data_IF_062938978459
#
_entry.id   IF_062938978459
#
_cell.length_a   1.000
_cell.length_b   1.000
_cell.length_c   1.000
_cell.angle_alpha   90.00
_cell.angle_beta   90.00
_cell.angle_gamma   90.00
#
_symmetry.space_group_name_H-M   'P 1'
#
loop_
_entity.id
_entity.type
_entity.pdbx_description
1 polymer ?
#
# COMPACT_ATOMS: atom_id res chain seq x y z
N UNK A 1 14.39 3.84 3.02
CA UNK A 1 13.37 2.97 2.97
C UNK A 1 13.13 1.86 4.20
N UNK A 2 13.73 1.74 5.16
CA UNK A 2 13.43 0.96 6.18
C UNK A 2 11.67 0.64 6.89
N UNK A 3 11.18 1.72 7.24
CA UNK A 3 9.89 1.59 7.49
C UNK A 3 8.90 1.16 6.44
N UNK A 4 9.19 1.24 5.85
CA UNK A 4 8.37 0.59 4.36
C UNK A 4 8.35 -0.30 4.54
N UNK A 5 9.65 -0.84 3.82
CA UNK A 5 9.91 -2.13 4.45
C UNK A 5 9.56 -3.02 5.43
N UNK A 6 9.84 -2.91 6.62
CA UNK A 6 9.26 -3.49 7.80
C UNK A 6 7.80 -3.81 8.12
N UNK A 7 6.53 -2.74 7.30
CA UNK A 7 5.42 -2.79 7.04
C UNK A 7 5.35 -3.91 5.77
N UNK A 8 5.89 -3.48 5.01
CA UNK A 8 5.25 -4.82 3.69
C UNK A 8 5.96 -6.21 4.33
N UNK A 9 7.08 -6.27 5.65
CA UNK A 9 7.37 -7.56 5.77
C UNK A 9 6.32 -7.95 7.14
N UNK A 10 5.43 -7.09 7.71
CA UNK A 10 4.50 -7.51 8.56
C UNK A 10 3.39 -7.73 7.82
N UNK A 11 2.76 -7.07 6.94
CA UNK A 11 1.72 -8.08 6.17
C UNK A 11 1.83 -9.03 5.34
N UNK A 12 3.08 -9.60 5.01
CA UNK A 12 3.40 -10.54 4.56
C UNK A 12 3.70 -11.89 5.39
N UNK A 13 3.93 -11.06 6.61
CA UNK A 13 3.80 -12.61 7.71
C UNK A 13 2.68 -12.67 8.14
N UNK A 14 1.49 -11.63 8.12
CA UNK A 14 0.54 -11.89 8.89
C UNK A 14 -0.06 -12.58 7.65
N UNK A 15 -0.06 -12.34 6.33
CA UNK A 15 -1.11 -13.24 5.66
C UNK A 15 -0.38 -14.37 5.31
N UNK A 16 1.06 -15.07 5.45
CA UNK A 16 1.32 -16.06 5.95
C UNK A 16 0.68 -16.61 6.81
N UNK A 17 0.30 -16.19 7.98
CA UNK A 17 -0.06 -16.49 8.89
C UNK A 17 -1.45 -17.40 8.79
N UNK A 18 -2.19 -16.43 8.32
CA UNK A 18 -3.69 -16.42 8.02
C UNK A 18 -3.83 -17.75 6.77
N UNK A 19 -2.87 -17.85 5.64
CA UNK A 19 -2.67 -19.04 4.84
C UNK A 19 -2.83 -20.37 5.51
N UNK A 20 -1.50 -19.74 6.45
CA UNK A 20 -1.31 -21.55 7.65
C UNK A 20 -2.63 -21.87 7.91
N UNK A 21 -3.38 -21.30 8.72
CA UNK A 21 -4.42 -21.26 9.89
C UNK A 21 -5.68 -22.23 8.19
N UNK A 22 -5.16 -21.71 7.03
CA UNK A 22 -6.58 -22.26 6.06
C UNK A 22 -5.45 -23.70 5.53
N UNK A 23 -4.78 -24.01 6.33
CA UNK A 23 -3.78 -25.59 5.63
C UNK A 23 -3.74 -25.43 4.22
N UNK A 24 -2.77 -24.17 4.03
CA UNK A 24 -1.81 -23.74 2.64
C UNK A 24 -0.77 -23.91 3.10
N UNK A 25 0.10 -24.54 2.33
CA UNK A 25 1.86 -24.65 2.72
C UNK A 25 2.23 -23.79 1.46
N UNK A 26 2.85 -22.74 2.80
CA UNK A 26 3.41 -21.60 2.46
C UNK A 26 4.83 -21.76 1.83
N UNK A 27 5.48 -22.67 2.42
CA UNK A 27 6.81 -23.24 1.69
C UNK A 27 6.78 -23.17 0.12
N UNK A 28 5.84 -23.78 -0.42
CA UNK A 28 5.81 -23.51 -1.78
C UNK A 28 5.04 -22.07 -2.41
N UNK A 29 4.72 -21.48 -2.05
CA UNK A 29 4.06 -19.94 -2.41
C UNK A 29 4.71 -18.95 -2.16
N UNK A 30 5.79 -18.74 -0.74
CA UNK A 30 6.61 -17.98 -0.30
C UNK A 30 7.84 -18.62 -0.60
N UNK A 31 8.22 -18.88 -2.14
CA UNK A 31 9.47 -18.81 -2.67
C UNK A 31 10.17 -17.26 -2.69
N UNK A 32 11.56 -17.40 -2.95
CA UNK A 32 12.24 -16.25 -3.39
C UNK A 32 11.99 -14.87 -4.05
N UNK A 33 11.46 -15.62 -5.29
CA UNK A 33 11.14 -14.76 -6.25
C UNK A 33 9.98 -14.56 -6.40
N UNK A 34 8.86 -15.60 -5.55
CA UNK A 34 7.47 -15.35 -5.25
C UNK A 34 7.26 -13.65 -4.57
N UNK A 35 7.97 -13.85 -2.91
CA UNK A 35 7.81 -12.94 -2.36
C UNK A 35 8.66 -11.81 -2.60
N UNK A 36 9.19 -11.71 -3.83
CA UNK A 36 9.86 -10.23 -4.13
C UNK A 36 8.51 -9.71 -5.05
N UNK A 37 8.14 -10.01 -6.10
CA UNK A 37 6.69 -9.67 -6.37
C UNK A 37 5.29 -9.52 -5.97
N UNK A 38 5.67 -10.27 -4.41
CA UNK A 38 4.09 -9.40 -3.72
C UNK A 38 5.15 -8.59 -2.54
N UNK A 39 5.89 -8.56 -2.61
CA UNK A 39 6.64 -7.02 -1.64
C UNK A 39 6.24 -5.91 -2.62
N UNK A 40 6.71 -5.78 -3.78
CA UNK A 40 6.52 -4.76 -4.78
C UNK A 40 5.19 -4.76 -5.14
N UNK A 41 3.72 -5.64 -4.45
CA UNK A 41 2.28 -5.25 -5.24
C UNK A 41 1.68 -5.15 -3.26
N UNK A 42 2.42 -5.25 -2.72
CA UNK A 42 2.47 -5.07 -1.27
C UNK A 42 2.83 -3.57 -0.31
N UNK A 43 3.71 -3.17 -1.74
CA UNK A 43 4.52 -1.60 -1.20
C UNK A 43 3.10 -0.08 -1.05
N UNK A 44 2.15 -0.20 -1.95
CA UNK A 44 1.12 0.92 -1.66
C UNK A 44 0.30 0.42 -0.54
N UNK A 45 -0.08 -0.47 -0.39
CA UNK A 45 -0.60 -1.22 1.17
C UNK A 45 0.10 -0.77 2.27
N UNK A 46 1.37 -1.00 2.37
CA UNK A 46 2.17 -0.24 3.26
C UNK A 46 2.19 0.82 3.86
N UNK A 47 2.39 1.19 2.26
CA UNK A 47 2.39 3.03 2.23
C UNK A 47 1.35 3.76 2.96
N UNK A 48 0.09 3.34 3.26
CA UNK A 48 -0.90 3.44 3.23
C UNK A 48 -1.22 3.15 4.65
N UNK A 49 -1.11 1.71 5.28
CA UNK A 49 -0.92 1.38 6.82
C UNK A 49 -0.17 2.08 7.45
N UNK A 50 1.08 2.46 7.37
CA UNK A 50 2.08 3.59 7.77
C UNK A 50 1.56 4.33 7.89
N UNK A 51 0.94 5.38 7.08
CA UNK A 51 0.55 6.74 7.00
C UNK A 51 -0.89 6.91 7.97
N UNK A 52 -1.31 5.86 7.92
CA UNK A 52 -2.59 5.48 8.93
C UNK A 52 -1.90 5.82 10.83
N UNK A 53 -1.19 4.69 10.41
CA UNK A 53 -0.25 4.40 11.87
C UNK A 53 0.22 5.75 12.46
N UNK A 54 0.49 6.06 11.74
CA UNK A 54 1.76 7.97 12.02
C UNK A 54 0.61 8.43 11.59
N UNK A 55 -0.63 9.09 11.36
CA UNK A 55 -1.22 9.86 11.32
C UNK A 55 -1.74 10.05 12.98
N UNK A 56 -2.29 8.91 13.11
CA UNK A 56 -2.83 7.95 14.98
C UNK A 56 -1.90 8.85 15.42
N UNK A 57 -0.57 8.04 15.51
CA UNK A 57 0.23 8.51 16.54
C UNK A 57 0.34 10.06 16.88
N UNK A 58 0.35 10.93 15.81
CA UNK A 58 0.31 12.49 15.48
C UNK A 58 -0.48 12.93 16.17
N UNK A 59 -1.53 12.45 16.11
CA UNK A 59 -3.56 12.95 16.75
C UNK A 59 -2.77 13.08 18.28
N UNK A 60 -2.38 11.50 18.82
CA UNK A 60 -2.19 11.11 19.88
C UNK A 60 -1.30 12.23 21.07
N UNK A 61 -0.37 12.33 20.31
CA UNK A 61 0.81 13.33 20.84
C UNK A 61 0.59 14.49 20.77
N UNK A 62 -0.86 15.05 19.69
CA UNK A 62 -1.49 16.55 19.44
C UNK A 62 -2.33 16.53 20.93
N UNK A 63 -3.11 15.69 20.73
CA UNK A 63 -4.17 15.79 21.95
C UNK A 63 -4.27 15.38 23.13
N UNK A 64 -2.25 14.80 23.08
CA UNK A 64 -1.63 14.33 24.17
C UNK A 64 -2.83 12.99 24.89
N UNK A 65 -3.01 12.29 24.66
CA UNK A 65 -3.68 10.88 25.22
C UNK A 65 -2.54 10.10 25.39
N UNK A 66 -3.07 9.74 26.72
CA UNK A 66 -2.64 8.77 27.50
C UNK A 66 -3.55 7.87 27.74
N UNK A 67 -2.72 6.39 28.10
CA UNK A 67 -3.18 4.94 28.25
C UNK A 67 -2.43 5.15 30.24
N UNK A 68 -4.00 4.32 30.19
CA UNK A 68 -3.55 3.90 32.17
C UNK A 68 -2.67 3.44 31.74
N UNK A 69 -2.10 2.72 32.67
CA UNK A 69 -0.71 1.85 33.32
C UNK A 69 -1.33 0.59 33.59
N UNK A 70 -2.41 0.91 34.23
CA UNK A 70 -3.56 -0.40 34.98
C UNK A 70 -3.82 -1.36 33.49
N UNK A 71 -4.36 -0.63 32.81
CA UNK A 71 -5.16 -1.04 31.18
C UNK A 71 -3.90 -1.71 30.89
N UNK A 72 -2.91 -1.42 30.48
CA UNK A 72 -1.65 -2.05 29.92
C UNK A 72 -1.69 -3.04 30.66
N UNK A 73 -1.10 -3.23 31.49
CA UNK A 73 -0.53 -3.90 32.63
C UNK A 73 -1.85 -5.30 32.62
N UNK A 74 -2.94 -4.76 32.80
CA UNK A 74 -4.18 -5.90 32.40
C UNK A 74 -4.38 -6.74 31.15
N UNK A 75 -4.10 -5.94 30.33
CA UNK A 75 -4.09 -6.18 28.83
C UNK A 75 -2.67 -7.23 28.21
N UNK A 76 -1.78 -7.27 29.04
CA UNK A 76 -0.38 -7.23 29.02
C UNK A 76 -1.03 -8.90 29.68
N UNK A 77 -1.28 -8.85 30.65
CA UNK A 77 -1.17 -10.27 31.63
C UNK A 77 -2.44 -10.99 31.16
N UNK A 78 -3.38 -10.50 30.10
CA UNK A 78 -4.53 -11.43 29.52
C UNK A 78 -3.75 -12.22 28.27
N UNK A 79 -2.64 -11.33 27.60
CA UNK A 79 -2.13 -11.70 26.32
C UNK A 79 -1.28 -12.82 27.32
N UNK A 80 -0.30 -12.32 28.01
CA UNK A 80 0.88 -13.68 28.21
C UNK A 80 0.06 -15.02 29.36
N UNK A 81 -1.10 -14.56 29.74
CA UNK A 81 -1.79 -15.96 29.67
C UNK A 81 -1.76 -17.31 28.91
N UNK A 82 -2.59 -16.28 27.68
CA UNK A 82 -3.22 -17.04 26.32
C UNK A 82 -1.91 -17.49 25.34
N UNK A 83 -0.34 -17.00 25.79
CA UNK A 83 0.89 -17.57 25.35
C UNK A 83 1.21 -18.16 26.18
N UNK A 84 0.74 -18.76 27.35
CA UNK A 84 1.60 -19.41 28.52
C UNK A 84 1.89 -20.79 27.18
N UNK A 85 3.46 -20.57 28.26
CA UNK A 85 3.77 -21.91 27.27
C UNK A 85 4.92 -21.78 25.97
N UNK A 86 4.68 -20.22 25.71
CA UNK A 86 6.23 -20.05 24.63
C UNK A 86 6.34 -18.97 24.77
N UNK A 87 7.79 -19.03 24.38
CA UNK A 87 9.08 -17.64 25.04
C UNK A 87 8.63 -16.79 24.06
N UNK A 88 7.75 -15.57 24.90
CA UNK A 88 7.56 -14.46 24.20
C UNK A 88 8.09 -13.42 25.24
N UNK A 89 8.15 -12.34 24.77
CA UNK A 89 9.24 -11.04 25.46
C UNK A 89 8.19 -10.53 25.86
N UNK A 90 7.93 -10.06 26.96
CA UNK A 90 7.16 -9.34 27.88
C UNK A 90 7.34 -8.03 27.41
N UNK A 91 8.47 -7.19 27.46
CA UNK A 91 8.83 -5.91 26.64
C UNK A 91 8.03 -5.65 26.01
N UNK A 92 8.36 -6.30 24.14
CA UNK A 92 7.74 -6.35 23.26
C UNK A 92 6.33 -6.39 23.18
N UNK A 93 5.38 -7.09 24.20
CA UNK A 93 3.79 -8.07 24.39
C UNK A 93 3.55 -6.32 24.78
N UNK A 94 4.37 -5.54 25.77
CA UNK A 94 4.06 -4.63 26.55
C UNK A 94 3.96 -3.32 25.54
N UNK A 95 4.89 -2.92 24.71
CA UNK A 95 5.25 -1.78 24.15
C UNK A 95 3.68 -2.04 22.64
N UNK A 96 3.40 -3.24 22.21
CA UNK A 96 2.36 -3.80 21.67
C UNK A 96 1.12 -3.46 22.30
N UNK A 97 0.77 -4.00 23.28
CA UNK A 97 -0.45 -3.18 23.87
C UNK A 97 -0.59 -1.71 24.33
N UNK A 98 0.52 -1.15 24.29
CA UNK A 98 0.50 0.32 24.91
C UNK A 98 0.26 0.74 23.40
N UNK A 99 0.89 0.47 22.26
CA UNK A 99 0.33 1.20 21.20
C UNK A 99 -0.60 1.11 20.65
N UNK A 100 -1.26 -0.29 20.68
CA UNK A 100 -2.45 -0.55 20.25
C UNK A 100 -3.87 0.11 21.02
N UNK A 101 -3.56 0.42 22.26
CA UNK A 101 -4.49 1.12 23.07
C UNK A 101 -4.83 2.79 22.89
N UNK A 102 -3.34 3.01 22.66
CA UNK A 102 -3.44 4.37 22.00
C UNK A 102 -3.89 5.09 20.99
N UNK A 103 -3.65 3.96 19.61
CA UNK A 103 -4.67 3.98 18.41
C UNK A 103 -5.90 3.94 19.08
N UNK A 104 -6.36 2.73 19.57
CA UNK A 104 -7.62 2.76 20.29
C UNK A 104 -8.47 4.12 20.35
N UNK A 105 -7.87 4.84 21.30
CA UNK A 105 -8.37 6.08 22.23
C UNK A 105 -7.58 6.83 21.23
N UNK A 106 -7.11 7.10 20.17
CA UNK A 106 -6.74 8.15 18.62
C UNK A 106 -7.90 7.75 18.62
N UNK A 107 -8.89 7.13 17.49
CA UNK A 107 -9.54 6.52 16.79
C UNK A 107 -10.86 7.33 17.84
N UNK A 108 -11.08 6.29 18.72
CA UNK A 108 -12.25 7.12 19.90
C UNK A 108 -12.33 8.40 19.59
N UNK A 109 -11.70 9.57 19.99
CA UNK A 109 -11.49 10.64 19.87
C UNK A 109 -11.50 10.99 18.45
N UNK A 110 -11.10 10.50 17.48
CA UNK A 110 -11.80 10.74 15.98
C UNK A 110 -13.00 10.85 16.31
N UNK A 111 -13.90 9.76 16.69
CA UNK A 111 -14.94 9.88 16.55
C UNK A 111 -16.06 10.41 17.17
N UNK A 112 -15.69 11.33 18.36
CA UNK A 112 -16.23 11.71 19.33
C UNK A 112 -16.20 13.40 18.76
N UNK A 113 -14.96 13.42 17.94
CA UNK A 113 -15.07 15.15 16.87
C UNK A 113 -15.42 15.01 15.33
N UNK A 114 -15.95 13.67 14.81
CA UNK A 114 -16.07 13.65 13.46
C UNK A 114 -17.76 14.03 13.68
N UNK A 115 -17.65 15.53 12.18
CA UNK A 115 -19.15 15.57 11.91
C UNK A 115 -19.87 14.20 11.11
N UNK A 116 -20.39 13.33 11.64
CA UNK A 116 -21.53 12.52 11.38
C UNK A 116 -22.49 12.92 9.99
N UNK A 117 -22.90 12.89 9.35
CA UNK A 117 -23.51 13.35 7.94
C UNK A 117 -24.08 11.55 7.44
N UNK A 118 -25.70 12.08 8.02
CA UNK A 118 -26.43 10.04 7.33
C UNK A 118 -27.17 10.85 6.07
N UNK A 119 -26.19 10.14 5.55
CA UNK A 119 -26.71 9.82 4.02
C UNK A 119 -27.92 9.02 3.64
N UNK A 120 -28.97 8.81 2.98
CA UNK A 120 -29.82 8.12 2.21
C UNK A 120 -29.38 6.80 2.29
N UNK A 121 -29.72 5.57 2.37
CA UNK A 121 -29.45 4.10 1.80
C UNK A 121 -29.18 4.26 0.00
N UNK A 122 -28.05 3.90 -0.18
CA UNK A 122 -28.20 4.32 -1.66
C UNK A 122 -27.39 5.21 -2.50
N UNK A 123 -27.10 6.38 -1.17
CA UNK A 123 -26.63 7.42 -2.25
C UNK A 123 -25.03 7.90 -2.36
N UNK A 124 -24.25 6.92 -1.35
CA UNK A 124 -22.83 6.89 -1.92
C UNK A 124 -22.42 6.03 -2.66
N UNK A 125 -23.23 5.67 -3.69
CA UNK A 125 -22.53 4.50 -4.58
C UNK A 125 -22.80 4.79 -6.14
N UNK A 126 -22.31 6.75 -6.08
CA UNK A 126 -21.89 7.09 -6.66
C UNK A 126 -20.45 7.51 -7.80
N UNK A 127 -19.37 6.91 -7.43
CA UNK A 127 -18.56 6.96 -7.43
C UNK A 127 -17.23 5.89 -8.03
N UNK A 128 -17.58 4.60 -8.40
CA UNK A 128 -17.14 3.70 -8.86
C UNK A 128 -16.71 3.13 -9.95
N UNK A 129 -17.88 3.52 -10.92
CA UNK A 129 -18.30 2.78 -12.17
C UNK A 129 -17.68 3.51 -13.50
N UNK A 130 -17.13 4.92 -13.54
CA UNK A 130 -16.03 5.37 -14.89
C UNK A 130 -15.16 5.13 -15.05
N UNK A 131 -14.50 3.93 -14.59
CA UNK A 131 -13.15 3.14 -15.06
C UNK A 131 -13.33 1.81 -15.54
N UNK A 132 -14.03 0.99 -15.68
CA UNK A 132 -14.38 -0.24 -16.76
C UNK A 132 -14.75 -0.58 -17.82
N UNK A 133 -15.55 0.49 -18.20
CA UNK A 133 -16.30 0.38 -19.07
C UNK A 133 -15.82 0.96 -21.10
N UNK A 134 -14.44 0.91 -21.13
CA UNK A 134 -14.29 0.71 -22.12
C UNK A 134 -13.19 -0.26 -22.80
N UNK A 135 -13.00 -1.71 -22.31
CA UNK A 135 -12.68 -2.48 -22.62
C UNK A 135 -13.16 -3.60 -23.37
N UNK A 136 -14.49 -3.95 -23.34
CA UNK A 136 -15.21 -4.85 -23.89
C UNK A 136 -16.23 -4.96 -24.79
N UNK A 137 -16.14 -3.60 -25.25
CA UNK A 137 -16.68 -3.39 -27.03
C UNK A 137 -16.39 -3.55 -28.20
N UNK A 138 -14.98 -4.40 -28.21
CA UNK A 138 -14.81 -4.72 -29.55
C UNK A 138 -13.65 -6.18 -29.36
N UNK A 139 -14.37 -7.31 -28.74
CA UNK A 139 -13.74 -8.80 -29.74
C UNK A 139 -14.95 -9.86 -29.45
N UNK A 140 -15.58 -9.62 -30.61
CA UNK A 140 -16.10 -10.88 -30.82
C UNK A 140 -16.75 -11.17 -31.99
N UNK A 141 -16.32 -11.87 -33.44
CA UNK A 141 -16.86 -13.00 -34.04
C UNK A 141 -17.18 -14.70 -33.92
N UNK A 142 -17.27 -15.18 -33.09
CA UNK A 142 -18.68 -16.23 -33.57
C UNK A 142 -17.35 -17.62 -34.25
N UNK A 143 -17.27 -18.77 -33.59
CA UNK A 143 -16.41 -19.65 -34.06
C UNK A 143 -17.44 -20.85 -34.70
N UNK A 144 -17.00 -20.73 -35.80
CA UNK A 144 -18.20 -21.92 -36.70
C UNK A 144 -16.91 -22.57 -37.28
N UNK A 145 -17.21 -24.14 -37.59
CA UNK A 145 -16.11 -25.28 -37.63
C UNK A 145 -16.76 -25.89 -38.83
N UNK A 146 -15.97 -25.16 -39.88
CA UNK A 146 -16.01 -26.01 -41.18
C UNK A 146 -14.55 -25.75 -41.54
N UNK A 147 -13.75 -26.76 -41.90
CA UNK A 147 -12.60 -27.31 -43.59
C UNK A 147 -12.41 -26.01 -44.40
N UNK A 148 -10.64 -25.24 -44.03
CA UNK A 148 -10.18 -25.47 -45.26
C UNK A 148 -9.00 -24.89 -45.30
N UNK A 149 -7.93 -25.58 -45.55
CA UNK A 149 -6.30 -25.60 -45.79
C UNK A 149 -6.65 -25.03 -46.98
N UNK A 150 -5.07 -23.53 -46.88
CA UNK A 150 -4.66 -23.13 -48.00
C UNK A 150 -3.58 -22.13 -47.40
N UNK A 151 -2.28 -21.96 -46.89
CA UNK A 151 -1.56 -21.84 -47.67
C UNK A 151 -0.92 -20.13 -47.83
N UNK A 152 0.09 -19.74 -47.18
CA UNK A 152 0.74 -18.60 -48.06
C UNK A 152 0.62 -17.72 -48.69
N UNK A 153 1.15 -16.79 -48.68
CA UNK A 153 2.35 -15.48 -49.09
C UNK A 153 2.54 -14.22 -48.45
N UNK A 154 3.43 -13.83 -48.05
CA UNK A 154 4.08 -12.69 -47.92
C UNK A 154 3.70 -12.11 -49.00
N UNK A 155 3.46 -10.50 -48.95
CA UNK A 155 4.03 -9.35 -49.76
C UNK A 155 3.72 -8.16 -49.28
N UNK A 156 5.45 -7.63 -49.05
CA UNK A 156 5.76 -5.89 -49.26
C UNK A 156 5.14 -5.14 -50.85
N UNK A 157 4.65 -4.30 -50.32
CA UNK A 157 4.87 -3.04 -50.91
C UNK A 157 4.63 -1.62 -50.50
N UNK A 158 5.84 -1.24 -49.81
CA UNK A 158 5.96 0.62 -49.89
C UNK A 158 6.22 0.66 -51.03
N UNK A 159 6.37 2.02 -51.41
CA UNK A 159 6.78 3.55 -50.39
C UNK A 159 5.63 4.60 -51.06
N UNK A 160 5.46 5.92 -50.40
CA UNK A 160 6.52 7.29 -50.36
C UNK A 160 5.61 8.56 -50.09
N UNK A 161 6.57 8.93 -49.16
CA UNK A 161 6.60 10.73 -49.01
C UNK A 161 5.05 11.25 -48.79
N UNK A 162 5.66 12.18 -48.31
CA UNK A 162 6.49 12.99 -47.97
C UNK A 162 5.71 13.75 -45.98
N UNK A 163 6.55 14.73 -45.41
CA UNK A 163 7.61 14.80 -44.45
C UNK A 163 7.95 14.98 -43.73
N UNK A 164 9.31 14.97 -43.27
CA UNK A 164 10.12 15.90 -41.94
C UNK A 164 9.69 15.67 -40.59
N UNK A 165 10.41 14.72 -39.97
CA UNK A 165 12.29 15.14 -39.77
C UNK A 165 12.12 15.45 -37.57
N UNK A 166 12.06 14.31 -37.23
CA UNK A 166 12.19 14.53 -36.04
C UNK A 166 13.90 14.48 -35.67
N UNK A 167 15.07 14.70 -35.35
CA UNK A 167 15.15 14.39 -33.79
C UNK A 167 15.53 15.06 -32.48
N UNK A 168 15.97 14.65 -31.72
CA UNK A 168 16.26 14.70 -30.19
C UNK A 168 17.83 15.13 -29.98
N UNK A 169 17.97 15.47 -28.30
CA UNK A 169 18.86 15.46 -27.67
C UNK A 169 19.70 16.99 -27.69
N UNK A 170 20.39 16.96 -27.02
CA UNK A 170 20.87 17.24 -25.18
C UNK A 170 21.46 18.12 -24.83
N UNK A 171 22.12 17.95 -23.72
CA UNK A 171 22.87 18.58 -22.75
C UNK A 171 22.91 20.48 -22.04
N UNK A 172 22.72 20.22 -20.83
CA UNK A 172 24.02 21.28 -20.88
C UNK A 172 24.07 22.94 -20.46
N UNK A 173 23.65 23.59 -19.57
CA UNK A 173 24.40 24.40 -18.75
C UNK A 173 23.64 25.03 -17.29
N UNK A 174 24.21 24.64 -16.61
CA UNK A 174 25.22 25.43 -15.75
C UNK A 174 24.37 26.58 -15.25
N UNK A 175 24.31 27.17 -13.96
CA UNK A 175 24.77 28.88 -13.84
C UNK A 175 24.52 28.46 -12.04
N UNK A 176 25.31 28.50 -11.33
CA UNK A 176 25.72 29.00 -10.46
C UNK A 176 25.48 30.20 -9.52
N UNK A 177 25.10 31.04 -8.89
CA UNK A 177 24.94 31.82 -7.75
C UNK A 177 25.07 31.96 -6.79
N UNK A 178 26.43 31.70 -6.30
CA UNK A 178 26.44 31.83 -4.41
C UNK A 178 27.50 33.50 -4.14
N UNK A 179 26.81 34.40 -3.59
CA UNK A 179 27.44 35.29 -2.41
C UNK A 179 26.71 35.27 -1.12
N UNK A 180 26.88 34.41 -0.12
CA UNK A 180 27.51 35.10 0.82
C UNK A 180 27.59 36.21 1.47
N UNK A 181 27.50 36.32 3.01
CA UNK A 181 27.28 36.88 3.84
C UNK A 181 28.32 38.71 3.69
N UNK A 182 27.86 39.25 4.77
CA UNK A 182 28.46 40.27 5.86
C UNK A 182 28.36 42.00 5.21
N UNK A 183 28.23 42.84 6.23
CA UNK A 183 28.82 43.55 6.81
C UNK A 183 29.19 45.48 5.81
N UNK A 184 28.38 46.55 6.04
CA UNK A 184 28.91 47.13 6.62
C UNK A 184 28.10 48.33 6.52
N UNK A 185 27.51 49.19 7.50
CA UNK A 185 27.54 51.04 7.50
C UNK A 185 26.93 51.45 6.67
N UNK A 186 25.50 52.35 7.24
CA UNK A 186 25.58 53.77 8.12
C UNK A 186 25.22 53.86 8.89
#
# INVERSE_FOLDING_TARGET
ETMIEQEVDQILTQTAIQMESYGMDIKKLFTKETVQQMRERTRPDAINRLKQSLALEEISKRESLTVEPEAIDKKVEELMEQFSGQDVDSERVRNFVESDLLKEKAIQWLEEHATIELVPKGSLAVAEEETQSQVEASVSPQIDAAEQTIDVQAQESLPTEEASVSPQIDAAEQTIDVQAQESTQD
#
